data_IF_073664883127
#
_entry.id   IF_073664883127
#
_cell.length_a   1.000
_cell.length_b   1.000
_cell.length_c   1.000
_cell.angle_alpha   90.00
_cell.angle_beta   90.00
_cell.angle_gamma   90.00
#
_symmetry.space_group_name_H-M   'P 1'
#
loop_
_entity.id
_entity.type
_entity.pdbx_description
1 polymer ?
#
# COMPACT_ATOMS: atom_id res chain seq x y z
N UNK A 1 3.86 -20.05 2.76
CA UNK A 1 5.58 -19.83 3.15
C UNK A 1 5.53 -19.48 4.40
N UNK A 2 6.59 -20.26 5.51
CA UNK A 2 6.46 -19.68 6.81
C UNK A 2 7.59 -18.00 6.59
N UNK A 3 7.48 -17.38 7.54
CA UNK A 3 8.20 -16.21 7.85
C UNK A 3 9.17 -16.28 8.95
N UNK A 4 10.42 -16.23 8.77
CA UNK A 4 11.46 -16.77 9.05
C UNK A 4 11.71 -16.02 10.46
N UNK A 5 11.44 -14.93 10.61
CA UNK A 5 11.40 -14.40 11.86
C UNK A 5 10.48 -14.65 13.20
N UNK A 6 8.98 -14.37 12.84
CA UNK A 6 7.93 -15.05 13.28
C UNK A 6 7.11 -16.07 13.37
N UNK A 7 7.61 -17.06 12.51
CA UNK A 7 7.12 -18.67 11.95
C UNK A 7 5.96 -18.77 12.02
N UNK A 8 5.16 -17.68 11.28
CA UNK A 8 4.00 -17.50 11.13
C UNK A 8 3.72 -17.92 9.68
N UNK A 9 2.57 -18.53 9.58
CA UNK A 9 2.37 -19.40 8.50
C UNK A 9 1.77 -18.10 7.33
N UNK A 10 2.16 -18.06 6.01
CA UNK A 10 1.40 -17.02 5.30
C UNK A 10 0.61 -17.72 4.75
N UNK A 11 -0.78 -17.03 4.43
CA UNK A 11 -1.62 -17.97 3.92
C UNK A 11 -0.90 -17.46 2.10
N UNK A 12 -1.48 -18.37 1.04
CA UNK A 12 -1.04 -18.41 0.16
C UNK A 12 -1.97 -17.45 -0.63
N UNK A 13 -1.95 -16.15 -1.14
CA UNK A 13 -2.55 -15.67 -1.75
C UNK A 13 -3.11 -16.73 -3.30
N UNK A 14 -4.92 -17.10 -3.14
CA UNK A 14 -5.18 -17.52 -4.76
C UNK A 14 -5.28 -16.12 -5.27
N UNK A 15 -4.96 -16.74 -6.86
CA UNK A 15 -4.82 -15.61 -7.72
C UNK A 15 -6.09 -15.72 -8.34
N UNK A 16 -6.48 -14.27 -8.16
CA UNK A 16 -7.91 -13.62 -8.41
C UNK A 16 -7.69 -13.47 -10.13
N UNK A 17 -8.09 -14.53 -10.58
CA UNK A 17 -8.08 -14.77 -11.74
C UNK A 17 -9.29 -13.31 -12.84
N UNK A 18 -8.62 -11.91 -12.96
CA UNK A 18 -9.28 -11.25 -13.83
C UNK A 18 -9.23 -11.77 -15.66
N UNK A 19 -9.82 -12.94 -15.13
CA UNK A 19 -10.66 -13.05 -16.79
C UNK A 19 -11.73 -12.11 -17.19
N UNK A 20 -11.80 -11.15 -17.77
CA UNK A 20 -12.18 -10.00 -18.20
C UNK A 20 -12.75 -11.01 -19.60
N UNK A 21 -14.03 -11.90 -19.25
CA UNK A 21 -14.76 -11.96 -20.50
C UNK A 21 -15.56 -10.84 -21.12
N UNK A 22 -15.34 -10.13 -21.90
CA UNK A 22 -16.30 -9.40 -23.06
C UNK A 22 -17.58 -10.08 -23.32
N UNK A 23 -18.51 -10.02 -22.34
CA UNK A 23 -19.69 -10.77 -22.82
C UNK A 23 -20.50 -9.93 -22.96
N UNK A 24 -21.16 -9.34 -24.41
CA UNK A 24 -22.31 -8.27 -24.62
C UNK A 24 -23.43 -9.50 -24.15
N UNK A 25 -24.50 -8.43 -23.55
CA UNK A 25 -25.96 -8.59 -23.13
C UNK A 25 -26.28 -8.13 -22.73
N UNK A 26 -26.96 -6.59 -22.25
CA UNK A 26 -28.13 -6.39 -22.99
C UNK A 26 -29.67 -6.83 -22.80
N UNK A 27 -30.04 -6.69 -21.17
CA UNK A 27 -31.27 -7.20 -20.46
C UNK A 27 -31.86 -6.33 -19.70
N UNK A 28 -32.80 -5.85 -20.27
CA UNK A 28 -34.06 -4.78 -19.27
C UNK A 28 -34.08 -5.41 -18.08
N UNK A 29 -34.25 -4.78 -17.33
CA UNK A 29 -35.10 -4.31 -15.81
C UNK A 29 -36.40 -3.81 -15.81
N UNK A 30 -37.42 -4.64 -14.72
CA UNK A 30 -38.42 -4.40 -15.49
C UNK A 30 -39.29 -3.16 -15.24
N UNK A 31 -40.19 -2.89 -16.14
CA UNK A 31 -41.04 -1.46 -16.11
C UNK A 31 -41.52 -1.27 -14.73
N UNK A 32 -41.75 0.03 -14.19
CA UNK A 32 -42.24 0.80 -13.28
C UNK A 32 -42.85 2.14 -14.37
N UNK A 33 -43.94 1.84 -14.71
CA UNK A 33 -44.11 3.13 -15.41
C UNK A 33 -44.11 4.57 -14.80
N UNK A 34 -43.11 4.88 -15.45
CA UNK A 34 -42.66 6.45 -15.23
C UNK A 34 -43.50 7.23 -16.35
N UNK A 35 -44.51 7.65 -15.52
CA UNK A 35 -45.90 8.69 -16.40
C UNK A 35 -44.76 10.08 -16.68
N UNK A 36 -44.14 10.28 -17.64
CA UNK A 36 -43.77 11.77 -18.18
C UNK A 36 -44.80 12.63 -18.61
N UNK A 37 -44.94 13.41 -18.07
CA UNK A 37 -46.29 14.13 -18.49
C UNK A 37 -45.32 15.98 -18.43
N UNK A 38 -45.98 16.85 -19.82
CA UNK A 38 -46.07 17.96 -19.61
C UNK A 38 -47.13 18.60 -18.47
N UNK A 39 -45.90 19.67 -17.51
CA UNK A 39 -47.20 19.80 -16.68
C UNK A 39 -47.88 20.43 -16.90
N UNK A 40 -48.95 20.18 -17.21
CA UNK A 40 -50.40 20.56 -17.04
C UNK A 40 -50.64 21.63 -15.70
N UNK A 41 -52.08 22.27 -16.00
CA UNK A 41 -52.67 23.53 -15.06
C UNK A 41 -52.42 22.76 -13.22
N UNK A 42 -52.78 21.62 -13.39
CA UNK A 42 -52.85 20.64 -11.85
C UNK A 42 -51.57 20.53 -11.29
N UNK A 43 -50.45 20.44 -11.86
CA UNK A 43 -49.13 20.04 -11.45
C UNK A 43 -48.24 21.57 -11.48
N UNK A 44 -48.85 22.18 -12.20
CA UNK A 44 -47.97 23.56 -11.76
C UNK A 44 -48.11 24.18 -10.81
N UNK A 45 -47.03 24.28 -9.76
CA UNK A 45 -46.91 24.77 -8.79
C UNK A 45 -46.27 24.12 -7.50
N UNK A 46 -45.78 23.07 -8.36
CA UNK A 46 -45.07 21.98 -7.44
C UNK A 46 -43.50 22.78 -6.51
N UNK A 47 -42.58 22.73 -5.99
CA UNK A 47 -41.56 22.65 -5.94
C UNK A 47 -40.78 21.47 -5.95
N UNK A 48 -39.90 21.23 -7.03
CA UNK A 48 -38.84 19.90 -6.95
C UNK A 48 -38.22 19.75 -5.71
N UNK A 49 -38.27 18.58 -4.98
CA UNK A 49 -37.44 18.32 -4.34
C UNK A 49 -35.76 18.14 -4.30
N UNK A 50 -35.47 18.21 -5.40
CA UNK A 50 -33.83 17.79 -5.60
C UNK A 50 -33.71 19.48 -5.91
N UNK A 51 -34.26 19.89 -6.76
CA UNK A 51 -33.49 21.17 -6.85
C UNK A 51 -33.92 22.45 -6.67
N UNK A 52 -34.83 21.99 -5.35
CA UNK A 52 -35.74 23.06 -4.78
C UNK A 52 -36.47 24.33 -5.82
N UNK A 53 -36.65 24.39 -6.83
CA UNK A 53 -37.40 25.36 -8.15
C UNK A 53 -38.49 25.08 -8.06
N UNK A 54 -39.48 25.91 -8.31
CA UNK A 54 -40.53 25.51 -8.83
C UNK A 54 -40.43 25.30 -10.55
N UNK A 55 -41.96 24.19 -10.08
CA UNK A 55 -42.06 23.71 -11.55
C UNK A 55 -42.86 24.39 -12.22
N UNK A 56 -42.84 24.60 -13.42
CA UNK A 56 -43.57 25.57 -14.01
C UNK A 56 -44.52 24.62 -15.45
N UNK A 57 -45.61 25.62 -15.95
CA UNK A 57 -46.73 24.75 -16.84
C UNK A 57 -46.18 24.31 -18.39
N UNK A 58 -45.04 24.48 -18.46
CA UNK A 58 -44.21 24.18 -19.49
C UNK A 58 -42.96 22.95 -19.31
N UNK A 59 -42.69 23.28 -18.29
CA UNK A 59 -41.38 21.83 -17.57
C UNK A 59 -41.74 20.50 -17.74
N UNK A 60 -41.13 19.92 -18.38
CA UNK A 60 -41.00 18.21 -18.04
C UNK A 60 -41.05 17.62 -16.60
N UNK A 61 -42.24 17.03 -16.66
CA UNK A 61 -41.94 16.15 -14.88
C UNK A 61 -42.19 15.16 -14.75
N UNK A 62 -41.89 14.00 -13.52
CA UNK A 62 -41.97 12.68 -13.30
C UNK A 62 -42.85 12.92 -11.99
N UNK A 63 -43.52 12.50 -11.91
CA UNK A 63 -44.55 12.06 -10.90
C UNK A 63 -44.09 10.95 -9.87
N UNK A 64 -43.39 10.85 -8.53
CA UNK A 64 -43.02 9.53 -7.86
C UNK A 64 -44.25 8.46 -7.64
N UNK A 65 -44.13 7.46 -7.92
CA UNK A 65 -45.18 6.23 -8.27
C UNK A 65 -45.45 5.85 -6.45
N UNK A 66 -44.16 6.30 -5.96
CA UNK A 66 -44.43 5.45 -3.99
C UNK A 66 -45.18 7.00 -3.33
N UNK A 67 -44.39 8.10 -3.85
CA UNK A 67 -44.56 9.28 -2.72
C UNK A 67 -45.58 10.36 -3.66
N UNK A 68 -46.17 10.15 -4.27
CA UNK A 68 -46.69 10.90 -5.51
C UNK A 68 -46.39 12.23 -5.65
N UNK A 69 -44.62 12.40 -5.00
CA UNK A 69 -44.35 14.07 -5.32
C UNK A 69 -43.75 14.15 -6.60
N UNK A 70 -43.80 15.22 -7.65
CA UNK A 70 -43.69 15.97 -8.74
C UNK A 70 -42.03 16.05 -8.61
N UNK A 71 -41.05 16.10 -9.95
CA UNK A 71 -39.65 16.09 -9.70
C UNK A 71 -39.40 16.98 -11.42
N UNK A 72 -38.56 17.72 -11.35
CA UNK A 72 -38.29 17.77 -12.91
C UNK A 72 -37.61 16.35 -13.38
N UNK A 73 -37.97 16.11 -14.60
CA UNK A 73 -37.51 15.14 -15.55
C UNK A 73 -36.04 14.89 -15.32
N UNK A 74 -35.02 16.28 -15.45
CA UNK A 74 -33.53 15.94 -15.41
C UNK A 74 -33.34 15.49 -14.13
N UNK A 75 -33.86 16.49 -13.00
CA UNK A 75 -33.36 16.25 -11.73
C UNK A 75 -33.45 14.59 -11.36
N UNK A 76 -34.65 14.12 -11.69
CA UNK A 76 -34.98 12.54 -11.48
C UNK A 76 -33.98 11.42 -12.17
N UNK A 77 -33.88 11.71 -13.38
CA UNK A 77 -32.63 10.98 -14.17
C UNK A 77 -31.13 11.06 -13.55
N UNK A 78 -30.70 12.65 -13.16
CA UNK A 78 -29.64 12.61 -12.46
C UNK A 78 -29.37 12.27 -11.49
N UNK A 79 -30.51 11.87 -10.45
CA UNK A 79 -29.97 11.53 -9.50
C UNK A 79 -30.43 10.08 -9.02
N UNK A 80 -31.25 9.61 -10.10
CA UNK A 80 -31.83 7.96 -10.26
C UNK A 80 -32.29 7.73 -9.47
N UNK A 81 -33.75 8.25 -9.01
CA UNK A 81 -34.71 8.19 -8.06
C UNK A 81 -35.49 9.81 -7.34
N UNK A 82 -35.86 9.31 -6.32
CA UNK A 82 -36.89 10.40 -5.78
C UNK A 82 -35.47 10.91 -4.38
N UNK A 83 -36.28 12.37 -4.74
CA UNK A 83 -35.68 13.38 -3.60
C UNK A 83 -35.81 13.23 -2.42
N UNK A 84 -37.14 12.69 -2.05
CA UNK A 84 -38.11 12.59 -0.71
C UNK A 84 -37.73 11.90 -0.09
N UNK A 85 -37.24 12.22 1.29
CA UNK A 85 -36.42 11.81 2.33
C UNK A 85 -37.21 10.44 2.85
N UNK A 86 -36.87 9.18 2.40
CA UNK A 86 -37.63 7.93 3.53
C UNK A 86 -38.56 7.67 1.93
N UNK A 87 -38.55 7.61 0.84
CA UNK A 87 -39.15 7.25 -0.27
C UNK A 87 -38.66 5.63 -0.61
N UNK A 88 -39.50 5.28 -0.85
CA UNK A 88 -39.23 3.62 -1.55
C UNK A 88 -38.58 3.81 -3.20
N UNK A 89 -38.30 4.61 -3.71
CA UNK A 89 -38.14 4.92 -4.80
C UNK A 89 -36.98 5.97 -5.07
N UNK A 90 -36.51 6.57 -3.10
CA UNK A 90 -35.15 7.29 -3.49
C UNK A 90 -33.83 6.22 -3.98
N UNK A 91 -32.86 6.74 -4.46
CA UNK A 91 -31.60 6.06 -5.02
C UNK A 91 -31.22 5.42 -3.57
N UNK A 92 -30.68 4.06 -3.85
CA UNK A 92 -30.30 3.26 -3.02
C UNK A 92 -28.85 4.03 -3.47
N UNK A 93 -28.27 4.35 -2.45
CA UNK A 93 -26.83 4.24 -2.59
C UNK A 93 -26.38 2.89 -2.55
N UNK A 94 -26.50 1.66 -3.69
CA UNK A 94 -25.51 0.67 -3.50
C UNK A 94 -24.24 1.31 -3.20
N UNK A 95 -24.07 0.70 -1.82
CA UNK A 95 -22.60 1.11 -1.56
C UNK A 95 -21.70 -0.14 -2.27
N UNK A 96 -21.07 0.45 -3.11
CA UNK A 96 -20.08 -0.23 -4.06
C UNK A 96 -18.91 -0.59 -2.81
N UNK A 97 -18.80 -1.60 -2.99
CA UNK A 97 -18.23 -2.45 -1.84
C UNK A 97 -16.93 -1.45 -1.38
N UNK A 98 -16.12 -1.39 -0.23
CA UNK A 98 -15.76 -0.19 0.13
C UNK A 98 -14.19 -0.57 -0.57
N UNK A 99 -14.23 0.58 -1.16
CA UNK A 99 -12.87 0.77 -1.88
C UNK A 99 -11.94 1.54 -0.36
N UNK A 100 -10.87 1.12 -0.52
CA UNK A 100 -10.00 0.83 0.61
C UNK A 100 -10.13 2.19 1.39
N UNK A 101 -10.87 2.74 2.49
CA UNK A 101 -10.73 4.17 2.34
C UNK A 101 -9.83 4.45 3.92
N UNK A 102 -8.60 5.33 2.71
CA UNK A 102 -7.22 5.50 3.48
C UNK A 102 -8.15 6.04 4.60
N UNK A 103 -7.36 5.80 5.95
CA UNK A 103 -7.15 5.75 7.16
C UNK A 103 -6.78 7.03 7.53
N UNK A 104 -6.99 8.02 6.94
CA UNK A 104 -7.07 9.46 7.44
C UNK A 104 -7.93 10.43 7.70
N UNK A 105 -8.77 9.56 7.82
CA UNK A 105 -10.42 10.00 8.87
C UNK A 105 -9.91 10.11 10.26
N UNK A 106 -10.05 11.44 10.28
CA UNK A 106 -9.53 11.73 12.02
C UNK A 106 -10.55 11.39 13.15
N UNK A 107 -9.46 9.99 13.64
CA UNK A 107 -10.48 9.01 15.33
C UNK A 107 -10.32 7.91 14.97
N UNK A 108 -9.52 7.18 13.96
CA UNK A 108 -9.79 5.48 13.64
C UNK A 108 -9.01 5.02 14.51
N UNK A 109 -9.57 3.87 14.87
CA UNK A 109 -9.05 2.61 15.76
C UNK A 109 -8.63 1.74 15.15
N UNK A 110 -7.21 1.76 15.03
CA UNK A 110 -6.52 0.03 14.28
C UNK A 110 -6.08 -0.65 15.37
N UNK A 111 -5.93 -2.31 14.88
CA UNK A 111 -5.80 -3.07 15.51
C UNK A 111 -4.45 -3.25 15.99
N UNK A 112 -3.60 -3.75 17.11
CA UNK A 112 -2.22 -3.92 17.25
C UNK A 112 -2.32 -5.20 16.83
N UNK A 113 -0.93 -4.92 15.62
CA UNK A 113 -0.17 -6.99 15.31
C UNK A 113 0.09 -7.87 16.06
N UNK A 114 0.47 -6.71 17.25
CA UNK A 114 1.48 -8.02 18.44
C UNK A 114 0.12 -8.48 18.98
N UNK A 115 -0.11 -7.48 19.89
CA UNK A 115 -1.34 -8.16 20.90
C UNK A 115 -2.73 -8.30 20.31
N UNK A 116 -3.31 -7.56 19.08
CA UNK A 116 -4.97 -8.19 18.91
C UNK A 116 -5.94 -6.97 19.81
N UNK A 117 -5.02 -5.82 20.47
CA UNK A 117 -6.11 -4.84 21.28
C UNK A 117 -6.32 -3.56 20.22
N UNK A 118 -7.78 -2.70 20.49
CA UNK A 118 -7.73 -1.41 19.95
C UNK A 118 -6.92 -0.56 20.06
N UNK A 119 -6.18 -0.02 19.62
CA UNK A 119 -5.22 0.91 19.83
C UNK A 119 -5.93 2.43 18.78
N UNK A 120 -5.52 3.66 18.90
CA UNK A 120 -5.72 4.90 18.17
C UNK A 120 -4.91 4.98 16.67
N UNK A 121 -5.13 4.73 15.49
CA UNK A 121 -4.61 4.56 14.18
C UNK A 121 -3.06 5.35 14.37
N UNK A 122 -3.18 6.18 14.54
CA UNK A 122 -1.45 7.26 15.22
C UNK A 122 -0.79 6.91 15.80
N UNK A 123 -1.12 5.62 16.84
CA UNK A 123 -0.25 5.29 17.76
C UNK A 123 0.62 4.64 17.17
N UNK A 124 2.12 5.14 17.57
CA UNK A 124 3.43 4.88 17.17
C UNK A 124 3.73 4.16 18.13
N UNK A 125 3.41 3.85 19.64
CA UNK A 125 3.59 2.75 20.53
C UNK A 125 2.22 2.28 21.40
N UNK A 126 2.30 0.69 21.73
CA UNK A 126 1.20 0.20 21.80
C UNK A 126 0.79 0.19 23.31
N UNK A 127 -0.08 1.14 24.17
CA UNK A 127 -0.79 1.11 25.35
C UNK A 127 -0.55 -0.20 26.16
N UNK A 128 -1.23 -1.61 25.49
CA UNK A 128 -1.63 -2.08 26.28
C UNK A 128 -0.18 -3.28 26.18
N UNK A 129 0.88 -3.70 25.04
CA UNK A 129 1.62 -4.51 24.64
C UNK A 129 3.35 -3.75 24.75
N UNK A 130 3.39 -2.55 24.27
CA UNK A 130 4.45 -1.60 24.82
C UNK A 130 5.03 -1.86 23.15
N UNK A 131 4.62 -2.58 22.08
CA UNK A 131 4.92 -2.49 20.76
C UNK A 131 5.30 -1.45 19.93
N UNK A 132 6.41 -1.35 19.41
CA UNK A 132 6.77 0.48 18.37
C UNK A 132 6.29 -0.14 17.10
N UNK A 133 5.87 0.93 16.55
CA UNK A 133 5.57 0.55 15.25
C UNK A 133 6.28 2.38 14.60
N UNK A 134 6.88 1.91 13.27
CA UNK A 134 7.69 3.09 12.61
C UNK A 134 6.95 4.07 11.82
N UNK A 135 5.66 3.91 11.22
CA UNK A 135 4.84 4.39 10.40
C UNK A 135 3.63 4.33 10.38
N UNK A 136 2.52 5.09 10.37
CA UNK A 136 1.09 5.12 10.50
C UNK A 136 0.69 4.90 9.28
N UNK A 137 1.13 4.65 8.20
CA UNK A 137 0.65 4.38 6.82
C UNK A 137 0.76 3.05 6.34
N UNK A 138 -0.99 2.20 5.66
CA UNK A 138 -0.99 0.87 5.90
C UNK A 138 -0.10 0.27 5.04
N UNK A 139 0.83 -0.17 5.53
CA UNK A 139 2.35 -0.44 4.27
C UNK A 139 0.97 -2.00 3.72
N UNK A 140 1.43 -1.95 2.50
CA UNK A 140 0.99 -2.98 1.73
C UNK A 140 1.36 -3.91 1.65
N UNK A 141 0.97 -4.98 0.66
CA UNK A 141 1.50 -6.51 1.16
C UNK A 141 3.08 -5.99 0.15
N UNK A 142 2.84 -6.02 -0.98
CA UNK A 142 3.84 -5.37 -1.97
C UNK A 142 5.02 -4.61 -1.51
N UNK A 143 4.57 -3.63 -0.14
CA UNK A 143 6.11 -3.00 0.47
C UNK A 143 6.45 -3.80 1.49
N UNK A 144 5.87 -4.81 1.52
CA UNK A 144 6.43 -5.78 2.59
C UNK A 144 7.57 -6.76 2.33
N UNK A 145 6.94 -7.35 0.48
CA UNK A 145 7.95 -7.73 -0.09
C UNK A 145 9.17 -7.46 -0.25
N UNK A 146 8.54 -5.99 -0.74
CA UNK A 146 9.87 -4.95 -1.41
C UNK A 146 10.94 -4.97 -0.14
N UNK A 147 10.58 -4.59 1.12
CA UNK A 147 11.68 -4.62 2.09
C UNK A 147 12.04 -5.59 2.94
N UNK A 148 11.31 -6.98 2.81
CA UNK A 148 11.92 -8.19 3.21
C UNK A 148 12.79 -8.73 2.09
N UNK A 149 12.69 -8.55 0.82
CA UNK A 149 13.91 -8.31 -0.34
C UNK A 149 15.17 -7.50 0.14
N UNK A 150 14.79 -6.84 0.24
CA UNK A 150 16.07 -5.40 0.71
C UNK A 150 16.13 -5.79 1.73
N UNK A 151 16.22 -6.23 2.98
CA UNK A 151 16.51 -6.08 4.36
C UNK A 151 16.94 -7.42 4.12
N UNK A 152 17.11 -8.42 3.57
CA UNK A 152 17.70 -9.99 3.21
C UNK A 152 19.36 -9.65 2.30
N UNK A 153 18.86 -9.10 1.26
CA UNK A 153 19.97 -8.10 0.38
C UNK A 153 21.24 -7.69 1.34
N UNK A 154 20.65 -6.71 2.27
CA UNK A 154 21.38 -6.33 3.19
C UNK A 154 22.05 -7.11 3.80
N UNK A 155 21.36 -7.87 5.18
CA UNK A 155 21.87 -9.17 5.62
C UNK A 155 23.04 -9.30 4.87
N UNK A 156 23.19 -10.36 3.65
CA UNK A 156 23.99 -10.99 3.00
C UNK A 156 25.03 -9.91 2.70
N UNK A 157 25.18 -8.31 2.25
CA UNK A 157 26.40 -7.87 2.09
C UNK A 157 26.64 -7.74 3.89
N UNK A 158 26.32 -7.57 4.35
CA UNK A 158 27.10 -7.48 6.21
C UNK A 158 27.59 -8.95 6.51
N UNK A 159 26.98 -9.98 6.42
CA UNK A 159 27.81 -11.12 6.57
C UNK A 159 29.13 -11.18 5.62
N UNK A 160 29.00 -10.88 4.39
CA UNK A 160 29.82 -11.30 3.58
C UNK A 160 31.50 -10.25 3.84
N UNK A 161 31.21 -8.81 4.27
CA UNK A 161 31.99 -8.07 4.63
C UNK A 161 32.61 -8.28 5.71
N UNK A 162 31.73 -8.71 6.58
CA UNK A 162 32.41 -9.32 8.12
C UNK A 162 32.96 -10.33 7.75
N UNK A 163 33.03 -11.72 7.00
CA UNK A 163 33.77 -12.56 6.75
C UNK A 163 35.29 -12.03 6.12
N UNK A 164 35.14 -11.30 5.42
CA UNK A 164 36.43 -10.69 4.51
C UNK A 164 36.99 -10.30 5.43
N UNK A 165 36.68 -9.55 6.55
CA UNK A 165 37.48 -8.65 7.96
C UNK A 165 38.17 -10.08 8.44
N UNK A 166 37.11 -10.67 8.67
CA UNK A 166 37.94 -11.83 9.61
C UNK A 166 38.82 -12.70 9.03
N UNK A 167 38.83 -12.81 8.06
CA UNK A 167 39.60 -13.51 7.35
C UNK A 167 41.30 -12.96 6.79
N UNK A 168 41.00 -11.20 6.55
CA UNK A 168 41.86 -10.28 6.49
C UNK A 168 42.77 -10.62 7.48
N UNK A 169 42.22 -11.05 9.21
CA UNK A 169 43.31 -11.41 10.25
C UNK A 169 43.77 -12.44 10.28
N UNK A 170 43.63 -13.49 9.44
CA UNK A 170 44.43 -15.07 9.13
C UNK A 170 45.81 -14.61 8.61
N UNK A 171 45.81 -13.57 8.27
CA UNK A 171 46.96 -13.28 7.60
C UNK A 171 47.92 -14.36 5.84
N UNK A 172 46.80 -15.34 5.68
CA UNK A 172 47.69 -16.38 5.35
C UNK A 172 47.65 -16.35 3.65
N UNK A 173 46.58 -15.73 3.27
CA UNK A 173 46.07 -15.54 2.14
C UNK A 173 46.09 -14.02 1.96
N UNK A 174 46.94 -12.87 2.41
CA UNK A 174 47.05 -11.61 2.55
C UNK A 174 46.81 -10.79 0.81
N UNK A 175 48.22 -11.39 -0.16
CA UNK A 175 47.67 -10.88 -1.60
C UNK A 175 46.07 -11.35 -2.22
N UNK A 176 45.91 -12.51 -2.11
CA UNK A 176 44.53 -12.64 -2.67
C UNK A 176 43.20 -11.96 -2.06
N UNK A 177 43.32 -11.67 -0.29
CA UNK A 177 42.64 -10.79 -0.08
C UNK A 177 42.67 -9.47 -0.13
N UNK A 178 43.60 -8.72 -0.48
CA UNK A 178 43.26 -7.79 -1.21
C UNK A 178 42.62 -7.30 -2.43
N UNK A 179 42.95 -8.26 -3.17
CA UNK A 179 42.62 -8.42 -4.41
C UNK A 179 40.76 -8.34 -4.75
N UNK A 180 40.74 -9.62 -3.78
CA UNK A 180 39.25 -9.87 -3.98
C UNK A 180 38.12 -8.53 -2.96
N UNK A 181 39.17 -7.89 -1.99
CA UNK A 181 38.44 -6.95 -1.03
C UNK A 181 38.57 -5.46 -2.02
N UNK A 182 39.42 -5.35 -2.48
CA UNK A 182 38.90 -4.11 -3.55
C UNK A 182 38.56 -4.42 -4.47
N UNK A 183 38.21 -5.41 -5.34
CA UNK A 183 37.27 -5.59 -6.23
C UNK A 183 35.78 -5.43 -5.57
N UNK A 184 35.99 -6.00 -4.72
CA UNK A 184 34.16 -6.26 -3.89
C UNK A 184 33.90 -4.76 -3.26
N UNK A 185 34.66 -4.21 -2.70
CA UNK A 185 34.72 -2.52 -2.11
C UNK A 185 34.43 -1.52 -3.32
N UNK A 186 34.92 -2.11 -4.75
CA UNK A 186 34.67 -0.93 -6.04
C UNK A 186 33.39 -1.32 -6.65
N UNK A 187 32.98 -2.98 -6.64
CA UNK A 187 32.11 -3.26 -7.28
C UNK A 187 30.87 -3.26 -6.22
N UNK A 188 30.77 -3.16 -5.33
CA UNK A 188 29.31 -3.06 -4.43
C UNK A 188 29.93 -1.67 -3.30
N UNK A 189 30.24 -0.49 -3.93
CA UNK A 189 30.43 0.98 -3.16
C UNK A 189 28.96 1.54 -2.90
N UNK A 190 28.20 1.14 -3.52
CA UNK A 190 27.10 1.31 -3.65
C UNK A 190 26.03 0.89 -2.65
N UNK A 191 25.99 -0.66 -2.39
CA UNK A 191 25.69 -1.60 -1.54
C UNK A 191 26.19 -1.44 -0.23
N UNK A 192 27.20 -1.43 0.02
CA UNK A 192 28.17 -1.10 1.24
C UNK A 192 27.41 -0.12 1.79
N UNK A 193 27.37 1.52 1.23
CA UNK A 193 27.19 2.30 1.75
C UNK A 193 25.48 2.36 2.27
N UNK A 194 24.66 1.79 1.52
CA UNK A 194 23.38 1.32 1.99
C UNK A 194 22.93 0.36 3.21
N UNK A 195 24.20 -0.48 3.95
CA UNK A 195 23.87 -1.29 4.71
C UNK A 195 24.45 -0.52 5.94
N UNK A 196 25.02 0.80 5.77
CA UNK A 196 25.20 1.87 6.74
C UNK A 196 26.61 2.20 7.10
N UNK A 197 27.01 3.29 7.66
CA UNK A 197 28.54 4.42 7.87
C UNK A 197 29.53 2.52 8.61
N UNK A 198 29.01 2.39 9.48
CA UNK A 198 30.27 1.67 10.00
C UNK A 198 30.33 0.45 9.41
N UNK A 199 29.65 -0.43 8.65
CA UNK A 199 30.28 -1.34 7.07
C UNK A 199 31.24 -0.29 6.36
N UNK A 200 31.14 0.48 5.76
CA UNK A 200 31.89 1.12 5.12
C UNK A 200 33.07 1.37 5.86
N UNK A 201 33.20 1.89 7.44
CA UNK A 201 34.76 1.49 7.89
C UNK A 201 35.24 0.59 8.13
N UNK A 202 34.26 -0.68 8.27
CA UNK A 202 35.52 -2.06 8.43
C UNK A 202 35.34 -2.53 7.40
N UNK A 203 34.62 -2.36 5.46
CA UNK A 203 35.23 -2.92 4.33
C UNK A 203 36.88 -2.05 4.04
N UNK A 204 36.42 -0.81 4.46
CA UNK A 204 37.89 0.05 4.34
C UNK A 204 39.04 -0.27 5.31
N UNK A 205 38.71 -0.30 6.19
CA UNK A 205 40.20 -1.47 7.45
C UNK A 205 39.83 -2.52 7.03
N UNK A 206 39.72 -3.66 6.44
CA UNK A 206 39.76 -4.45 5.54
C UNK A 206 41.13 -4.48 4.43
N UNK A 207 40.83 -3.79 4.03
CA UNK A 207 41.85 -3.18 2.33
C UNK A 207 43.37 -2.69 3.22
N UNK A 208 42.59 -1.83 3.85
CA UNK A 208 44.06 -1.54 5.10
C UNK A 208 45.03 -2.60 5.65
N UNK A 209 44.57 -3.34 6.29
CA UNK A 209 45.24 -4.12 7.21
C UNK A 209 45.90 -5.76 6.02
N UNK A 210 44.77 -5.96 5.18
CA UNK A 210 45.42 -6.74 3.83
C UNK A 210 46.65 -6.01 2.89
N UNK A 211 46.85 -4.83 3.16
CA UNK A 211 48.30 -3.99 2.39
C UNK A 211 49.25 -4.08 3.39
N UNK A 212 48.72 -3.99 4.60
CA UNK A 212 49.92 -3.59 5.59
C UNK A 212 50.53 -4.95 6.03
N UNK A 213 49.85 -6.21 5.92
CA UNK A 213 50.23 -7.82 5.86
C UNK A 213 50.61 -8.26 4.76
N UNK A 214 51.02 -7.71 3.04
CA UNK A 214 51.44 -8.01 2.35
C UNK A 214 52.41 -7.12 1.85
N UNK A 215 52.59 -6.05 2.52
CA UNK A 215 54.13 -5.57 2.54
C UNK A 215 54.79 -5.88 3.39
N UNK A 216 54.45 -6.56 4.85
CA UNK A 216 55.31 -6.81 6.11
C UNK A 216 55.62 -8.58 5.44
N UNK A 217 55.03 -9.64 4.89
CA UNK A 217 55.26 -10.40 3.47
C UNK A 217 56.41 -9.99 2.77
N UNK A 218 55.93 -9.21 1.82
CA UNK A 218 57.03 -8.93 0.83
C UNK A 218 58.77 -8.20 1.86
N UNK A 219 58.26 -7.73 2.47
CA UNK A 219 59.51 -7.38 3.21
C UNK A 219 60.21 -8.97 3.74
N UNK A 220 59.63 -9.37 4.39
CA UNK A 220 60.24 -10.72 4.90
C UNK A 220 61.20 -11.60 4.03
N UNK A 221 60.31 -11.83 2.59
CA UNK A 221 60.62 -12.28 1.44
C UNK A 221 61.73 -11.98 0.68
N UNK A 222 62.11 -10.37 1.31
CA UNK A 222 62.87 -9.45 0.25
C UNK A 222 64.54 -10.06 1.34
N UNK A 223 64.05 -9.89 2.56
CA UNK A 223 65.60 -9.54 3.61
C UNK A 223 65.75 -10.97 4.10
N UNK A 224 65.06 -12.11 3.80
CA UNK A 224 65.39 -13.68 4.33
C UNK A 224 65.91 -13.96 3.76
N UNK A 225 65.57 -14.10 2.00
CA UNK A 225 65.98 -14.94 0.63
C UNK A 225 67.39 -14.48 0.25
#
# INVERSE_FOLDING_TARGET
MRCPKCKAVIPASQPQSSAVGVGAGGEEAPGLSIRTVAAGTAEAGGSCPICQASIGPEDAVVVCPACAQVHHRECWSEVGGCGTYGCSEAPRLEKAAPAETPLTAWGDMKRCPACGEKIKAIALRCRYCGEDFPTVDPLSLQDLHGKVARDEATGQVKTWVVLVFILSLLGFLAPLMLLVASIMAWRMRDAIGRAGPLFVAVAYSSIAVSALYSILIGFFVLFSG
#
